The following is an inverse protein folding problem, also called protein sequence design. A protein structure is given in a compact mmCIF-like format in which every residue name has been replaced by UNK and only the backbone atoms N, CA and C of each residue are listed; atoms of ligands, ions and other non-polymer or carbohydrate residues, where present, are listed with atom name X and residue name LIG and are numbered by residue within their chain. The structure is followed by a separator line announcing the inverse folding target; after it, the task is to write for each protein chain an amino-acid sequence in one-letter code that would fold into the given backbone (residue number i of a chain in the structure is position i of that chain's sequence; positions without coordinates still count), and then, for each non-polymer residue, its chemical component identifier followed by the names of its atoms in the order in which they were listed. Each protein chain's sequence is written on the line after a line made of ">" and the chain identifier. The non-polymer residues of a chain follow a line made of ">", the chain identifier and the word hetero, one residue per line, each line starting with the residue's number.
data_IF_016048701647
#
_entry.id   IF_016048701647
#
_cell.length_a   1.000
_cell.length_b   1.000
_cell.length_c   1.000
_cell.angle_alpha   90.00
_cell.angle_beta   90.00
_cell.angle_gamma   90.00
#
_symmetry.space_group_name_H-M   'P 1'
#
loop_
_entity.id
_entity.type
_entity.pdbx_description
1 polymer ?
#
# COMPACT_ATOMS: atom_id res chain seq x y z
N UNK A 1 -10.51 -44.53 18.66
CA UNK A 1 -10.79 -43.75 17.47
C UNK A 1 -12.32 -42.91 17.41
N UNK A 2 -11.53 -41.05 17.63
CA UNK A 2 -12.73 -40.53 17.36
C UNK A 2 -13.22 -40.59 16.01
N UNK A 3 -14.37 -40.27 15.98
CA UNK A 3 -14.85 -40.20 14.06
C UNK A 3 -15.43 -38.87 14.42
N UNK A 4 -14.56 -37.98 13.53
CA UNK A 4 -14.77 -36.59 13.15
C UNK A 4 -16.12 -36.93 12.81
N UNK A 5 -17.11 -36.00 12.93
CA UNK A 5 -18.40 -35.58 12.33
C UNK A 5 -17.52 -34.63 11.42
N UNK A 6 -18.29 -34.67 10.33
CA UNK A 6 -18.08 -33.69 9.19
C UNK A 6 -19.10 -32.81 10.22
N UNK A 7 -18.46 -31.08 9.81
CA UNK A 7 -18.75 -29.71 10.63
C UNK A 7 -19.00 -29.63 9.22
N UNK A 8 -20.50 -28.76 9.21
CA UNK A 8 -21.03 -27.90 8.45
C UNK A 8 -20.77 -26.29 9.46
N UNK A 9 -20.11 -26.11 10.13
CA UNK A 9 -19.55 -24.84 10.67
C UNK A 9 -18.73 -24.17 9.61
N UNK A 10 -19.02 -22.78 9.41
CA UNK A 10 -18.06 -21.86 8.55
C UNK A 10 -17.03 -21.79 9.16
N UNK A 11 -16.20 -21.83 7.89
CA UNK A 11 -14.56 -22.02 7.97
C UNK A 11 -14.25 -20.77 8.91
N UNK A 12 -13.47 -21.04 9.95
CA UNK A 12 -12.95 -19.72 10.70
C UNK A 12 -11.57 -18.96 10.11
N UNK A 13 -11.74 -18.68 9.03
CA UNK A 13 -10.50 -18.08 8.12
C UNK A 13 -11.85 -16.67 7.91
N UNK A 14 -12.23 -15.33 8.45
CA UNK A 14 -12.82 -14.69 8.15
C UNK A 14 -12.18 -13.55 6.61
N UNK A 15 -12.62 -14.61 6.02
CA UNK A 15 -12.46 -13.95 4.02
C UNK A 15 -14.14 -13.61 4.30
N UNK A 16 -14.28 -12.36 4.16
CA UNK A 16 -15.65 -11.73 3.90
C UNK A 16 -15.57 -11.68 2.48
N UNK A 17 -16.62 -12.19 1.90
CA UNK A 17 -16.61 -11.72 0.17
C UNK A 17 -16.69 -10.21 -0.08
N UNK A 18 -16.22 -9.02 1.23
CA UNK A 18 -16.27 -7.85 0.38
C UNK A 18 -14.92 -7.57 -0.20
N UNK A 19 -14.93 -6.65 -1.41
CA UNK A 19 -13.92 -6.09 -1.46
C UNK A 19 -13.43 -4.80 -1.41
N UNK A 20 -14.77 -3.82 -1.60
CA UNK A 20 -14.54 -2.50 -1.29
C UNK A 20 -15.53 -2.07 -0.13
N UNK A 21 -15.60 -1.47 1.03
CA UNK A 21 -16.70 -0.94 1.36
C UNK A 21 -16.18 0.06 2.22
N UNK A 22 -17.75 1.16 2.82
CA UNK A 22 -17.52 2.19 3.64
C UNK A 22 -17.96 1.36 5.10
N UNK A 23 -17.76 1.87 6.62
CA UNK A 23 -18.30 1.34 7.64
C UNK A 23 -17.64 2.27 8.82
N UNK A 24 -18.49 2.15 9.78
CA UNK A 24 -17.62 2.92 11.05
C UNK A 24 -16.98 1.80 11.97
N UNK A 25 -15.18 2.02 12.19
CA UNK A 25 -15.16 0.96 13.04
C UNK A 25 -15.48 1.28 14.15
N UNK A 26 -16.15 -0.30 14.82
CA UNK A 26 -16.61 0.14 16.34
C UNK A 26 -15.56 -0.08 17.45
N UNK A 27 -14.99 -1.27 16.66
CA UNK A 27 -13.95 -1.91 18.27
C UNK A 27 -12.05 -2.21 17.10
N UNK A 28 -11.13 -1.83 17.77
CA UNK A 28 -9.82 -2.47 17.39
C UNK A 28 -9.36 -3.60 18.46
N UNK A 29 -8.99 -4.82 18.03
CA UNK A 29 -8.86 -5.90 19.08
C UNK A 29 -7.63 -6.57 18.44
N UNK A 30 -6.76 -6.72 19.46
CA UNK A 30 -5.76 -7.86 18.84
C UNK A 30 -5.93 -9.28 19.80
N UNK A 31 -5.97 -9.87 18.87
CA UNK A 31 -6.35 -11.78 18.95
C UNK A 31 -4.93 -12.46 19.04
N UNK A 32 -5.08 -13.15 19.79
CA UNK A 32 -3.59 -14.25 19.85
C UNK A 32 -4.31 -15.64 19.67
N UNK A 33 -3.85 -16.42 18.54
CA UNK A 33 -4.20 -17.35 17.98
C UNK A 33 -2.96 -18.93 17.84
N UNK A 34 -3.14 -19.71 18.41
CA UNK A 34 -2.50 -20.52 18.43
C UNK A 34 -2.30 -21.73 16.57
N UNK A 35 -1.45 -21.54 16.15
CA UNK A 35 -1.09 -22.36 14.69
C UNK A 35 -1.64 -24.00 15.01
N UNK A 36 -2.10 -24.88 14.21
CA UNK A 36 -1.88 -26.30 14.46
C UNK A 36 -0.38 -26.98 14.76
N UNK A 37 0.64 -26.38 14.63
CA UNK A 37 1.98 -26.45 14.56
C UNK A 37 2.49 -25.86 16.43
N UNK A 38 1.80 -25.44 16.99
CA UNK A 38 1.65 -25.29 18.57
C UNK A 38 2.43 -23.70 18.08
N UNK A 39 2.32 -22.95 17.36
CA UNK A 39 2.97 -21.37 17.32
C UNK A 39 1.88 -20.92 17.13
N UNK A 40 2.05 -19.60 18.15
CA UNK A 40 1.07 -18.42 18.45
C UNK A 40 1.50 -17.63 17.69
N UNK A 41 0.40 -16.58 17.04
CA UNK A 41 0.51 -15.41 15.93
C UNK A 41 -0.64 -14.93 16.66
N UNK A 42 -0.35 -13.36 16.36
CA UNK A 42 -1.60 -12.35 16.69
C UNK A 42 -2.20 -12.15 15.40
N UNK A 43 -3.35 -11.67 15.44
CA UNK A 43 -4.53 -11.09 14.69
C UNK A 43 -5.00 -10.08 14.99
N UNK A 44 -4.50 -8.21 14.00
CA UNK A 44 -5.88 -7.89 14.38
C UNK A 44 -7.16 -7.85 14.06
N UNK A 45 -8.06 -7.57 14.58
CA UNK A 45 -9.19 -7.60 14.20
C UNK A 45 -10.03 -6.46 14.14
N UNK A 46 -10.84 -5.83 13.47
CA UNK A 46 -11.25 -4.50 12.60
C UNK A 46 -12.81 -5.01 12.79
N UNK A 47 -13.44 -4.72 13.71
CA UNK A 47 -14.97 -5.01 13.51
C UNK A 47 -15.85 -3.68 13.50
N UNK A 48 -16.69 -3.51 12.27
CA UNK A 48 -17.06 -2.44 11.69
C UNK A 48 -18.64 -2.91 11.68
N UNK A 49 -19.40 -1.82 11.89
CA UNK A 49 -20.93 -1.72 12.38
C UNK A 49 -21.19 -0.55 10.77
N UNK A 50 -22.63 -0.56 10.72
CA UNK A 50 -22.93 0.13 9.54
C UNK A 50 -22.58 0.24 8.28
N UNK A 51 -22.35 -0.88 7.77
CA UNK A 51 -21.46 -0.88 6.58
C UNK A 51 -22.24 -0.71 5.04
N UNK A 52 -21.87 -0.16 4.42
CA UNK A 52 -22.28 0.13 2.86
C UNK A 52 -20.96 -0.78 2.18
N UNK A 53 -21.89 -1.59 1.34
CA UNK A 53 -20.60 -2.57 0.35
C UNK A 53 -20.62 -1.75 -1.10
N UNK A 54 -19.86 -1.61 -1.27
CA UNK A 54 -19.44 -1.02 -2.56
C UNK A 54 -18.99 -1.55 -3.83
N UNK A 55 -18.46 -2.72 -3.15
CA UNK A 55 -17.85 -4.06 -3.90
C UNK A 55 -17.67 -5.39 -3.14
N UNK A 56 -18.27 -6.35 -3.56
CA UNK A 56 -18.00 -7.63 -3.44
C UNK A 56 -17.88 -9.05 -4.06
N UNK A 57 -17.27 -9.74 -3.85
CA UNK A 57 -17.24 -11.02 -5.06
C UNK A 57 -19.19 -12.01 -5.03
N UNK A 58 -18.90 -11.83 -3.60
CA UNK A 58 -21.01 -12.22 -3.29
C UNK A 58 -21.74 -11.58 -2.34
N UNK A 59 -22.95 -11.33 -2.87
CA UNK A 59 -23.91 -10.49 -2.49
C UNK A 59 -23.31 -10.70 -0.98
N UNK A 60 -23.21 -9.41 -0.04
CA UNK A 60 -23.31 -9.46 1.40
C UNK A 60 -24.24 -8.84 2.31
N UNK A 61 -24.78 -9.33 2.27
CA UNK A 61 -26.42 -8.52 3.02
C UNK A 61 -26.33 -8.12 4.67
N UNK A 62 -25.12 -8.91 5.41
CA UNK A 62 -25.12 -7.90 6.94
C UNK A 62 -24.45 -6.58 6.71
N UNK A 63 -25.02 -5.86 8.17
CA UNK A 63 -24.27 -4.63 8.06
C UNK A 63 -23.19 -4.30 8.86
N UNK A 64 -22.27 -5.38 9.37
CA UNK A 64 -21.16 -5.75 10.41
C UNK A 64 -20.58 -6.78 9.39
N UNK A 65 -19.03 -6.41 9.27
CA UNK A 65 -18.02 -7.32 9.23
C UNK A 65 -16.94 -6.74 10.21
N UNK A 66 -16.39 -8.36 10.17
CA UNK A 66 -15.12 -8.59 11.37
C UNK A 66 -13.54 -8.14 10.08
N UNK A 67 -12.49 -7.76 9.76
CA UNK A 67 -11.21 -8.15 9.21
C UNK A 67 -10.45 -8.40 9.80
N UNK A 68 -9.66 -9.50 9.95
CA UNK A 68 -8.68 -10.03 10.39
C UNK A 68 -7.80 -9.79 9.79
N UNK A 69 -6.53 -9.46 10.39
CA UNK A 69 -4.94 -8.95 9.30
C UNK A 69 -4.27 -9.40 10.65
N UNK A 70 -3.19 -10.45 9.84
CA UNK A 70 -2.14 -10.88 10.80
C UNK A 70 -1.42 -10.22 11.47
N UNK A 71 -1.41 -9.79 12.43
CA UNK A 71 -0.03 -8.81 13.16
C UNK A 71 1.06 -9.29 13.69
N UNK A 72 2.13 -8.56 13.11
CA UNK A 72 3.80 -9.21 13.88
C UNK A 72 4.45 -8.28 14.31
N UNK A 73 4.99 -8.16 15.24
CA UNK A 73 5.26 -6.80 15.92
C UNK A 73 7.11 -6.28 15.03
N UNK A 74 6.93 -4.91 14.84
CA UNK A 74 8.09 -4.39 13.67
C UNK A 74 9.51 -5.57 14.53
N UNK A 75 9.85 -5.76 15.49
CA UNK A 75 11.25 -6.32 15.61
C UNK A 75 11.24 -7.20 15.24
N UNK A 76 10.27 -8.34 14.76
CA UNK A 76 10.11 -9.69 14.37
C UNK A 76 9.72 -9.52 13.35
N UNK A 77 9.16 -8.81 12.64
CA UNK A 77 8.89 -8.22 11.08
C UNK A 77 10.01 -8.70 10.50
N UNK A 78 9.74 -9.53 9.27
CA UNK A 78 10.46 -9.32 7.93
C UNK A 78 10.24 -8.20 6.79
N UNK A 79 9.28 -7.68 7.43
CA UNK A 79 8.69 -6.49 5.99
C UNK A 79 7.78 -7.44 5.22
N UNK A 80 6.72 -6.83 4.61
CA UNK A 80 6.40 -7.58 2.94
C UNK A 80 4.74 -8.02 3.51
N UNK A 81 4.18 -7.72 4.71
CA UNK A 81 3.22 -8.56 5.20
C UNK A 81 2.24 -7.81 5.29
N UNK A 82 0.54 -8.49 5.37
CA UNK A 82 -0.73 -7.68 5.08
C UNK A 82 -0.74 -6.38 5.84
N UNK A 83 -0.35 -6.61 6.70
CA UNK A 83 0.02 -6.18 8.09
C UNK A 83 0.82 -4.51 7.55
N UNK A 84 1.76 -4.70 6.48
CA UNK A 84 2.85 -3.56 6.21
C UNK A 84 1.63 -3.01 5.01
N UNK A 85 1.34 -3.41 4.01
CA UNK A 85 0.09 -2.87 2.94
C UNK A 85 -1.08 -1.75 3.72
N UNK A 86 -1.54 -2.05 4.94
CA UNK A 86 -2.54 -1.28 6.01
C UNK A 86 -1.95 -0.46 6.49
N UNK A 87 -0.64 -0.69 7.53
CA UNK A 87 -0.02 0.49 7.95
C UNK A 87 0.56 1.28 7.04
N UNK A 88 1.17 0.95 5.29
CA UNK A 88 1.68 1.88 4.56
C UNK A 88 -0.04 3.18 4.25
N UNK A 89 -0.76 2.76 4.16
CA UNK A 89 -2.27 3.40 3.69
C UNK A 89 -2.47 4.57 5.42
N UNK A 90 -2.78 4.05 6.69
CA UNK A 90 -2.38 4.45 7.67
C UNK A 90 -1.42 5.81 8.11
N UNK A 91 -0.12 5.91 7.58
CA UNK A 91 0.80 6.49 7.73
C UNK A 91 0.99 7.35 6.22
N UNK A 92 -0.03 7.37 5.56
CA UNK A 92 -0.25 8.24 4.84
C UNK A 92 -1.15 9.44 4.63
N UNK A 93 -2.35 8.53 6.08
CA UNK A 93 -3.39 9.40 6.14
C UNK A 93 -3.09 10.55 7.89
N UNK A 94 -2.04 9.82 8.20
CA UNK A 94 -1.00 10.17 9.50
C UNK A 94 0.40 10.29 9.35
N UNK A 95 0.82 11.08 9.02
CA UNK A 95 2.29 10.79 8.92
C UNK A 95 3.42 11.35 10.25
N UNK A 96 2.76 12.02 10.99
CA UNK A 96 3.57 12.27 12.04
C UNK A 96 3.40 11.39 13.00
N UNK A 97 2.34 10.68 13.28
CA UNK A 97 2.03 9.75 14.58
C UNK A 97 0.75 8.70 13.76
N UNK A 98 1.03 7.83 13.49
CA UNK A 98 0.02 6.69 13.23
C UNK A 98 -0.09 5.89 14.15
N UNK A 99 -1.16 6.18 14.64
CA UNK A 99 -2.29 5.33 15.78
C UNK A 99 -3.18 4.75 14.72
N UNK A 100 -3.56 3.35 15.01
CA UNK A 100 -4.33 2.82 14.71
C UNK A 100 -5.66 2.51 15.58
N UNK A 101 -5.60 2.74 17.07
CA UNK A 101 -6.62 3.75 17.90
C UNK A 101 -7.28 5.28 17.53
N UNK A 102 -6.71 5.71 16.84
CA UNK A 102 -7.43 7.19 16.30
C UNK A 102 -8.52 6.44 14.94
N UNK A 103 -8.75 5.76 14.64
CA UNK A 103 -9.67 5.31 13.82
C UNK A 103 -10.90 4.45 14.43
N UNK A 104 -10.50 4.48 15.28
CA UNK A 104 -12.07 3.59 16.42
C UNK A 104 -12.90 5.19 16.38
N UNK A 105 -14.15 4.20 15.95
CA UNK A 105 -15.67 5.23 15.80
C UNK A 105 -15.59 6.05 14.66
N UNK A 106 -14.63 6.40 13.47
CA UNK A 106 -15.07 6.94 12.67
C UNK A 106 -15.43 6.34 11.34
N UNK A 107 -16.58 6.39 10.59
CA UNK A 107 -16.41 6.23 9.00
C UNK A 107 -15.22 6.14 8.55
N UNK A 108 -15.06 4.99 7.72
CA UNK A 108 -14.37 4.36 7.14
C UNK A 108 -14.24 4.27 5.87
N UNK A 109 -13.68 4.00 4.63
CA UNK A 109 -13.52 3.76 3.72
C UNK A 109 -12.65 2.39 3.53
N UNK A 110 -12.56 1.46 3.25
CA UNK A 110 -11.47 0.04 2.87
C UNK A 110 -11.68 -0.30 1.40
N UNK A 111 -10.51 -1.25 1.29
CA UNK A 111 -10.62 -1.55 -0.20
C UNK A 111 -9.22 -2.55 -0.34
N UNK A 112 -9.72 -3.57 -0.41
CA UNK A 112 -8.49 -4.68 -1.35
C UNK A 112 -7.94 -4.26 -2.10
N UNK A 113 -6.85 -4.10 -2.19
CA UNK A 113 -5.55 -3.54 -3.34
C UNK A 113 -4.50 -4.77 -3.57
N UNK A 114 -4.21 -5.18 -4.51
CA UNK A 114 -3.29 -6.02 -4.77
C UNK A 114 -1.89 -5.58 -4.40
N UNK A 115 -1.18 -5.69 -3.02
CA UNK A 115 0.29 -5.97 -3.39
C UNK A 115 0.81 -6.86 -3.54
N UNK A 116 2.89 -6.26 -3.84
CA UNK A 116 3.97 -7.55 -3.53
C UNK A 116 4.42 -7.75 -2.65
N UNK A 117 3.87 -9.44 -2.01
CA UNK A 117 4.58 -9.78 -0.57
C UNK A 117 5.26 -11.03 -1.00
N UNK A 118 6.29 -11.13 0.10
CA UNK A 118 7.02 -12.47 -0.04
C UNK A 118 6.31 -13.93 0.41
N UNK A 119 5.31 -14.41 -0.94
CA UNK A 119 4.80 -15.30 -0.65
C UNK A 119 5.86 -16.61 -1.02
N UNK A 120 5.86 -17.85 -0.75
CA UNK A 120 6.25 -19.10 -1.50
C UNK A 120 5.85 -19.61 -3.04
N UNK A 121 6.78 -19.45 -3.69
CA UNK A 121 6.36 -19.68 -5.38
C UNK A 121 5.71 -20.77 -5.63
N UNK A 122 4.51 -20.45 -6.61
CA UNK A 122 4.29 -22.20 -6.80
C UNK A 122 4.31 -21.85 -8.67
N UNK A 123 3.94 -22.86 -9.78
CA UNK A 123 4.23 -23.52 -10.50
C UNK A 123 2.88 -23.11 -11.17
N UNK A 124 2.64 -23.35 -12.59
CA UNK A 124 1.05 -23.09 -13.09
C UNK A 124 0.25 -23.93 -12.68
N UNK A 125 0.69 -25.01 -12.16
CA UNK A 125 -0.08 -26.27 -11.58
C UNK A 125 -0.47 -25.68 -9.74
N UNK A 126 0.27 -24.91 -9.11
CA UNK A 126 0.22 -24.66 -8.08
C UNK A 126 0.89 -25.17 -7.30
N UNK A 127 2.05 -25.99 -7.61
CA UNK A 127 2.62 -26.78 -6.86
C UNK A 127 3.70 -26.05 -6.57
N UNK A 128 4.49 -26.09 -5.02
CA UNK A 128 5.47 -25.27 -4.73
C UNK A 128 7.01 -25.37 -5.55
N UNK A 129 7.56 -24.59 -5.53
CA UNK A 129 9.09 -24.24 -6.61
C UNK A 129 9.60 -24.69 -5.44
N UNK A 130 10.58 -25.70 -5.71
CA UNK A 130 11.68 -26.37 -4.62
C UNK A 130 12.88 -25.93 -5.40
N UNK A 131 14.12 -25.72 -4.99
CA UNK A 131 15.69 -25.33 -4.95
C UNK A 131 16.45 -26.65 -5.27
N UNK A 132 17.02 -26.42 -6.01
CA UNK A 132 17.85 -27.49 -6.45
C UNK A 132 19.00 -28.24 -5.04
N UNK A 133 18.50 -28.15 -4.02
CA UNK A 133 19.61 -28.12 -2.46
C UNK A 133 19.23 -29.79 -2.22
N UNK A 134 19.83 -30.06 -1.01
CA UNK A 134 19.75 -32.02 -0.55
C UNK A 134 19.38 -31.45 0.98
N UNK A 135 19.03 -31.31 1.13
CA UNK A 135 16.93 -31.93 1.41
C UNK A 135 16.84 -29.90 0.43
N UNK A 136 15.62 -30.78 -0.67
CA UNK A 136 14.93 -29.22 -1.51
C UNK A 136 14.31 -28.25 -0.52
N UNK A 137 14.75 -27.32 -1.10
CA UNK A 137 13.95 -26.14 0.00
C UNK A 137 13.08 -25.45 -0.57
N UNK A 138 11.59 -25.14 -0.28
CA UNK A 138 10.85 -24.30 -1.05
C UNK A 138 10.87 -23.01 -1.32
N UNK A 139 11.19 -21.80 -2.66
CA UNK A 139 11.72 -20.94 -3.02
C UNK A 139 10.49 -19.90 -2.74
N UNK A 140 10.98 -19.14 -2.11
CA UNK A 140 10.00 -17.55 -1.42
C UNK A 140 10.40 -16.49 -2.69
N UNK A 141 9.62 -15.66 -3.11
CA UNK A 141 9.66 -14.93 -3.86
C UNK A 141 8.34 -13.42 -3.17
N UNK A 142 8.36 -12.36 -4.45
CA UNK A 142 7.77 -11.89 -4.42
C UNK A 142 6.08 -12.11 -5.26
N UNK A 143 5.22 -12.15 -4.25
CA UNK A 143 4.13 -12.73 -5.33
C UNK A 143 2.87 -11.85 -5.08
N UNK A 144 1.92 -11.53 -6.12
CA UNK A 144 0.62 -10.24 -5.93
C UNK A 144 0.15 -10.89 -4.92
N UNK A 145 -0.83 -10.32 -4.00
CA UNK A 145 -1.67 -10.73 -3.19
C UNK A 145 -2.58 -9.74 -2.73
N UNK A 146 -3.96 -9.75 -2.86
CA UNK A 146 -4.57 -8.62 -2.26
C UNK A 146 -4.81 -8.40 -0.63
N UNK A 147 -4.58 -7.37 -0.34
CA UNK A 147 -4.61 -6.85 0.61
C UNK A 147 -5.39 -5.95 1.29
N UNK A 148 -5.74 -5.54 2.49
CA UNK A 148 -6.70 -4.44 3.04
C UNK A 148 -5.84 -3.38 2.95
N UNK A 149 -6.46 -2.52 2.65
CA UNK A 149 -6.03 -1.11 2.56
C UNK A 149 -6.87 0.14 3.00
N UNK A 150 -6.84 1.23 3.69
CA UNK A 150 -7.92 2.01 3.97
C UNK A 150 -8.06 3.59 2.66
N UNK A 151 -9.19 3.12 2.60
CA UNK A 151 -8.72 4.30 1.10
C UNK A 151 -9.28 5.87 1.54
N UNK A 152 -10.40 5.72 2.92
CA UNK A 152 -10.27 7.11 3.45
C UNK A 152 -10.74 6.78 4.69
N UNK A 153 -10.76 7.81 5.72
CA UNK A 153 -11.32 7.82 6.78
C UNK A 153 -11.60 9.57 7.35
N UNK A 154 -13.27 9.36 7.45
CA UNK A 154 -13.72 10.54 8.57
C UNK A 154 -12.76 11.68 9.36
N UNK A 155 -12.39 13.05 9.19
CA UNK A 155 -11.80 13.77 9.88
C UNK A 155 -9.87 13.60 9.36
N UNK A 156 -9.92 12.39 9.05
CA UNK A 156 -8.06 12.31 8.21
C UNK A 156 -7.98 12.80 6.60
N UNK A 157 -9.51 12.48 6.18
CA UNK A 157 -9.76 12.93 4.73
C UNK A 157 -9.13 11.43 3.88
N UNK A 158 -8.92 11.18 2.62
CA UNK A 158 -8.35 9.51 1.84
C UNK A 158 -6.77 10.00 1.22
N UNK A 159 -6.38 8.91 1.59
CA UNK A 159 -5.06 8.73 0.82
C UNK A 159 -4.84 8.51 -0.45
N UNK A 160 -5.68 8.88 -1.33
CA UNK A 160 -5.39 9.75 -2.96
C UNK A 160 -4.90 11.49 -2.82
N UNK A 161 -5.95 11.92 -1.87
CA UNK A 161 -5.36 13.06 -1.39
C UNK A 161 -4.11 13.55 -1.21
N UNK A 162 -3.88 12.56 0.34
CA UNK A 162 -2.43 12.64 0.56
C UNK A 162 -1.18 11.96 -0.23
N UNK A 163 -1.67 11.39 -0.64
CA UNK A 163 -0.66 11.16 -2.12
C UNK A 163 -0.76 12.94 -3.23
N UNK A 164 -1.73 12.85 -3.65
CA UNK A 164 -1.64 14.21 -4.41
C UNK A 164 -0.88 15.41 -3.54
N UNK A 165 -1.56 15.61 -2.76
CA UNK A 165 -0.91 17.13 -1.93
C UNK A 165 0.57 16.67 -1.30
N UNK A 166 1.40 15.41 -1.34
CA UNK A 166 2.54 15.00 -1.25
C UNK A 166 3.27 14.73 -2.43
N UNK A 167 2.52 14.81 -3.99
CA UNK A 167 3.44 14.70 -5.11
C UNK A 167 3.12 16.27 -5.08
N UNK A 168 2.85 17.05 -5.21
CA UNK A 168 2.55 18.72 -5.38
C UNK A 168 4.22 19.27 -4.51
N UNK A 169 3.88 18.96 -3.01
CA UNK A 169 5.35 19.48 -1.96
C UNK A 169 6.18 18.46 -2.89
N UNK A 170 6.59 17.34 -3.24
CA UNK A 170 8.20 16.61 -3.97
C UNK A 170 7.98 18.04 -5.00
N UNK A 171 7.16 18.05 -5.91
CA UNK A 171 7.44 18.89 -7.36
C UNK A 171 7.70 20.62 -6.69
N UNK A 172 7.03 20.90 -6.14
CA UNK A 172 7.51 22.43 -5.21
C UNK A 172 9.04 22.27 -4.79
N UNK A 173 9.04 21.60 -4.00
CA UNK A 173 10.27 20.91 -3.67
C UNK A 173 11.52 20.89 -4.63
N UNK A 174 11.22 20.20 -6.07
CA UNK A 174 12.28 20.23 -7.09
C UNK A 174 12.57 21.49 -8.07
N UNK A 175 11.04 22.38 -7.97
CA UNK A 175 11.07 23.11 -8.61
C UNK A 175 12.99 24.43 -8.70
N UNK A 176 13.24 24.58 -9.79
CA UNK A 176 14.32 25.62 -9.92
C UNK A 176 15.32 24.70 -9.48
N UNK A 177 15.60 23.28 -9.19
CA UNK A 177 16.83 22.65 -8.62
C UNK A 177 17.77 22.01 -9.60
N UNK A 178 18.80 21.67 -9.75
CA UNK A 178 19.30 20.14 -10.46
C UNK A 178 19.14 19.31 -9.97
N UNK A 179 18.40 17.99 -10.32
CA UNK A 179 18.47 16.82 -9.73
C UNK A 179 19.42 16.62 -8.72
N UNK A 180 20.75 16.49 -8.57
CA UNK A 180 22.17 16.68 -7.47
C UNK A 180 21.23 17.54 -6.43
N UNK A 181 20.86 18.70 -6.41
CA UNK A 181 20.44 19.81 -5.35
C UNK A 181 19.07 19.30 -4.89
N UNK A 182 18.15 18.67 -5.53
CA UNK A 182 17.10 18.47 -5.25
C UNK A 182 17.07 17.55 -4.40
N UNK A 183 18.15 15.65 -4.64
CA UNK A 183 18.09 15.12 -4.04
C UNK A 183 18.95 15.64 -2.52
N UNK A 184 19.54 16.05 -2.60
CA UNK A 184 20.37 17.27 -1.00
C UNK A 184 19.17 17.01 -0.14
N UNK A 185 18.24 18.06 -0.62
CA UNK A 185 17.75 18.88 -0.16
C UNK A 185 16.14 17.77 0.57
N UNK A 186 15.88 16.59 -0.41
CA UNK A 186 14.71 15.76 -0.09
C UNK A 186 15.62 15.39 0.65
N UNK A 187 16.45 14.70 1.28
CA UNK A 187 17.35 13.53 1.98
C UNK A 187 17.34 14.25 3.40
N UNK A 188 17.28 15.83 3.26
CA UNK A 188 16.79 16.04 4.78
C UNK A 188 16.44 16.52 5.11
N UNK A 189 14.97 16.63 4.25
CA UNK A 189 13.90 17.06 4.54
C UNK A 189 13.08 15.69 5.36
N UNK A 190 12.17 16.52 6.36
CA UNK A 190 11.49 15.27 7.89
C UNK A 190 10.00 14.75 7.08
N UNK A 191 9.57 15.44 5.76
CA UNK A 191 8.25 15.27 5.36
C UNK A 191 8.59 13.70 4.25
N UNK A 192 9.58 13.56 3.71
CA UNK A 192 10.39 13.29 2.85
C UNK A 192 10.91 12.04 3.38
N UNK A 193 11.89 11.92 4.42
CA UNK A 193 12.25 11.02 5.27
C UNK A 193 11.43 10.32 6.46
N UNK A 194 10.38 11.12 6.44
CA UNK A 194 9.35 10.08 6.96
C UNK A 194 8.69 8.79 6.19
N UNK A 195 8.88 8.72 5.43
CA UNK A 195 8.19 7.99 4.33
C UNK A 195 9.52 7.52 3.14
N UNK A 196 9.87 6.31 4.38
CA UNK A 196 10.87 4.80 3.51
C UNK A 196 10.10 4.57 2.26
N UNK A 197 9.57 4.70 1.42
CA UNK A 197 9.41 4.48 -0.24
C UNK A 197 10.01 5.71 -0.84
N UNK A 198 9.57 6.66 -0.50
CA UNK A 198 10.55 7.70 -1.13
C UNK A 198 11.55 8.57 -0.66
N UNK A 199 12.04 7.67 0.03
CA UNK A 199 13.67 7.73 0.52
C UNK A 199 14.18 6.81 -0.76
N UNK A 200 14.02 5.79 -0.76
CA UNK A 200 14.31 4.13 -1.89
C UNK A 200 14.07 4.99 -3.16
N UNK A 201 13.21 5.49 -3.49
CA UNK A 201 12.36 5.90 -4.93
C UNK A 201 14.00 7.03 -5.18
N UNK A 202 14.39 7.93 -4.12
CA UNK A 202 15.28 8.83 -4.07
C UNK A 202 16.40 8.32 -4.77
N UNK A 203 17.04 7.54 -3.15
CA UNK A 203 18.76 6.65 -3.67
C UNK A 203 18.63 5.39 -4.84
N UNK A 204 17.97 4.92 -4.91
CA UNK A 204 17.47 4.42 -6.46
C UNK A 204 17.52 5.32 -7.54
N UNK A 205 17.53 6.79 -7.79
CA UNK A 205 17.41 7.63 -8.72
C UNK A 205 15.88 7.53 -9.52
N UNK A 206 14.97 6.54 -9.16
CA UNK A 206 13.24 6.46 -9.83
C UNK A 206 12.42 7.37 -9.64
N UNK A 207 12.40 8.48 -8.21
CA UNK A 207 11.95 8.86 -8.13
C UNK A 207 11.38 10.44 -9.35
N UNK A 208 12.38 10.88 -9.70
CA UNK A 208 12.45 12.54 -10.19
C UNK A 208 11.45 11.42 -12.04
N UNK A 209 12.30 10.12 -12.42
CA UNK A 209 11.84 9.38 -13.37
C UNK A 209 10.35 9.63 -13.41
N UNK A 210 10.34 9.06 -12.33
CA UNK A 210 8.60 9.02 -11.95
C UNK A 210 7.49 9.99 -11.82
N UNK A 211 7.98 11.21 -11.62
CA UNK A 211 7.62 12.50 -11.43
C UNK A 211 7.23 13.03 -12.64
N UNK A 212 8.39 12.85 -13.39
CA UNK A 212 8.44 13.11 -15.42
C UNK A 212 7.48 12.39 -16.34
N UNK A 213 7.64 11.34 -16.05
CA UNK A 213 6.18 10.01 -16.30
C UNK A 213 5.05 10.47 -16.11
N UNK A 214 5.13 11.11 -14.75
CA UNK A 214 3.57 11.80 -14.38
C UNK A 214 2.95 13.08 -15.00
N UNK A 215 4.08 13.53 -15.72
CA UNK A 215 3.99 14.85 -16.37
C UNK A 215 4.03 16.15 -15.33
N UNK A 216 4.70 15.69 -13.95
CA UNK A 216 4.38 16.63 -12.84
C UNK A 216 5.75 17.48 -12.57
N UNK A 217 6.73 17.45 -13.68
CA UNK A 217 8.05 17.90 -13.75
C UNK A 217 8.48 17.86 -15.32
N UNK A 218 9.19 18.95 -15.54
CA UNK A 218 10.17 18.67 -16.83
C UNK A 218 11.49 19.09 -16.51
N UNK A 219 12.78 18.68 -17.54
CA UNK A 219 14.17 18.93 -17.38
C UNK A 219 14.53 20.36 -18.29
N UNK A 220 14.80 21.13 -18.11
CA UNK A 220 15.65 21.58 -19.30
C UNK A 220 17.04 21.62 -19.98
N UNK A 221 17.38 22.20 -20.65
CA UNK A 221 18.66 21.87 -21.17
C UNK A 221 20.00 21.40 -20.11
N UNK A 222 19.56 22.56 -19.54
CA UNK A 222 20.53 23.14 -18.42
C UNK A 222 20.62 22.02 -17.12
N UNK A 223 19.74 21.06 -17.20
CA UNK A 223 19.34 19.86 -16.09
C UNK A 223 18.55 20.82 -14.84
N UNK A 224 17.65 21.63 -14.91
CA UNK A 224 17.11 22.18 -14.19
C UNK A 224 15.08 21.77 -14.04
N UNK A 225 15.12 21.46 -12.78
CA UNK A 225 13.63 20.67 -13.21
C UNK A 225 12.83 21.88 -12.58
N UNK A 226 11.34 21.80 -13.58
CA UNK A 226 10.78 22.63 -13.76
C UNK A 226 9.34 21.68 -13.67
N UNK A 227 8.24 22.69 -12.15
CA UNK A 227 7.27 22.13 -12.65
C UNK A 227 6.67 22.25 -13.67
N UNK A 228 5.25 21.33 -13.81
CA UNK A 228 4.55 21.11 -15.63
C UNK A 228 3.38 22.56 -15.06
N UNK A 229 3.51 23.92 -15.33
CA UNK A 229 2.51 24.52 -15.28
C UNK A 229 1.72 24.53 -16.94
N UNK A 230 0.44 24.55 -16.65
CA UNK A 230 -0.24 23.64 -17.89
C UNK A 230 -0.62 24.56 -18.80
N UNK A 231 0.89 25.41 -19.11
CA UNK A 231 1.35 25.94 -20.41
C UNK A 231 2.30 25.24 -21.11
N UNK A 232 2.26 24.21 -21.70
CA UNK A 232 3.03 23.40 -22.37
C UNK A 232 3.54 24.42 -23.48
N UNK A 233 4.51 25.25 -23.66
CA UNK A 233 4.86 25.97 -25.40
C UNK A 233 4.96 24.57 -26.53
N UNK A 234 4.12 24.05 -27.02
CA UNK A 234 3.97 23.45 -28.36
C UNK A 234 5.52 24.49 -28.65
N UNK A 235 6.68 23.34 -29.04
CA UNK A 235 7.85 23.26 -29.39
C UNK A 235 7.72 23.77 -31.06
N UNK A 236 7.86 25.18 -31.59
CA UNK A 236 7.99 25.24 -32.76
C UNK A 236 8.51 24.26 -33.55
N UNK A 237 7.80 23.76 -34.79
CA UNK A 237 8.76 22.97 -35.51
C UNK A 237 9.79 23.56 -36.39
N UNK A 238 10.57 23.26 -37.02
CA UNK A 238 11.78 23.80 -37.58
C UNK A 238 11.37 24.15 -39.38
N UNK A 239 11.01 25.83 -39.03
CA UNK A 239 10.85 25.97 -40.51
C UNK A 239 11.66 25.85 -41.24
N UNK A 240 11.45 24.71 -42.43
CA UNK A 240 12.76 24.11 -43.13
C UNK A 240 12.46 25.60 -44.40
N UNK A 241 13.67 26.08 -44.10
CA UNK A 241 14.24 27.00 -45.54
C UNK A 241 13.48 27.04 -46.76
N UNK A 242 13.16 27.80 -47.62
CA UNK A 242 13.05 27.18 -49.39
C UNK A 242 14.14 27.39 -49.44
N UNK A 243 15.23 26.88 -49.76
CA UNK A 243 15.86 26.11 -51.47
C UNK A 243 15.78 25.92 -52.14
N UNK A 244 15.40 27.31 -53.21
CA UNK A 244 15.94 27.38 -54.84
C UNK A 244 14.39 26.88 -55.86
#
# INVERSE_FOLDING_TARGET
>A
MVQEKMSMDRPTGGDTPLRRFKGVLDSLKLDQRTSNDGRSYAVALFNFKDLEVLESEEPFPFPIAIIGISYKPPKMSRGGTKWDALAGSLRKLMPQNPDPDLLVGKMQEWAQVEHSLRGALTDEEGHPIMDGSTPPKQLWGDVPTLCWTIASVDGLGSVKEADEDFNKFLVDLADGKTEPKFYEVALTNSQVTARPNIVEAITSRKLLTTLTEMNLLTQDAEGILHKVTGDVPVAEAPTEAPTT
#
